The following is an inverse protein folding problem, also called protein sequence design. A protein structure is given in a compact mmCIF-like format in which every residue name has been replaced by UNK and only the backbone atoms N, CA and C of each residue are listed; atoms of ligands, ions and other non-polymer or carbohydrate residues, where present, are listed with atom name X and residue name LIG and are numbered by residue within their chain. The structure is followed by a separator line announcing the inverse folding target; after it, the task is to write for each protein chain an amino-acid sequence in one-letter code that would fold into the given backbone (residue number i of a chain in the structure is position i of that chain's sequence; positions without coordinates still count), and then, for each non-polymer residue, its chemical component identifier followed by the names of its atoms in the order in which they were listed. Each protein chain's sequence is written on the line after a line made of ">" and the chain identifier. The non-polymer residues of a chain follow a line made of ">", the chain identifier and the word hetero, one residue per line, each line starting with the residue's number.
data_IF_190262467547
#
_entry.id   IF_190262467547
#
_cell.length_a   1.000
_cell.length_b   1.000
_cell.length_c   1.000
_cell.angle_alpha   90.00
_cell.angle_beta   90.00
_cell.angle_gamma   90.00
#
_symmetry.space_group_name_H-M   'P 1'
#
loop_
_entity.id
_entity.type
_entity.pdbx_description
1 polymer ?
#
# COMPACT_ATOMS: atom_id res chain seq x y z
N UNK A 1 13.95 55.14 30.63
CA UNK A 1 13.02 54.66 29.33
C UNK A 1 13.34 53.04 29.00
N UNK A 2 13.28 51.91 30.00
CA UNK A 2 13.69 50.54 29.49
C UNK A 2 12.74 49.46 29.81
N UNK A 3 11.52 50.10 29.10
CA UNK A 3 10.55 48.90 29.24
C UNK A 3 10.52 47.96 27.80
N UNK A 4 11.48 48.01 26.88
CA UNK A 4 11.59 47.62 25.17
C UNK A 4 11.78 45.86 25.64
N UNK A 5 12.86 45.53 26.70
CA UNK A 5 13.71 44.23 26.62
C UNK A 5 12.71 43.28 26.92
N UNK A 6 12.12 43.53 27.35
CA UNK A 6 11.07 42.41 28.00
C UNK A 6 10.01 41.85 27.05
N UNK A 7 9.43 42.80 26.46
CA UNK A 7 8.35 42.84 25.54
C UNK A 7 8.60 42.11 24.04
N UNK A 8 10.14 42.17 24.05
CA UNK A 8 10.41 40.81 22.10
C UNK A 8 11.00 39.60 23.13
N UNK A 9 11.00 39.57 24.46
CA UNK A 9 11.36 38.37 24.68
C UNK A 9 9.77 37.36 24.81
N UNK A 10 8.79 38.51 25.67
CA UNK A 10 7.76 37.57 25.31
C UNK A 10 6.65 37.65 24.31
N UNK A 11 6.80 38.34 23.08
CA UNK A 11 6.45 38.61 21.77
C UNK A 11 7.07 38.20 21.01
N UNK A 12 8.45 38.25 20.94
CA UNK A 12 9.27 37.83 20.06
C UNK A 12 9.83 36.66 19.83
N UNK A 13 9.96 35.77 21.01
CA UNK A 13 9.78 34.40 21.34
C UNK A 13 8.79 33.56 20.76
N UNK A 14 7.63 33.73 21.50
CA UNK A 14 6.34 32.98 21.06
C UNK A 14 6.18 33.14 19.56
N UNK A 15 6.34 34.71 18.58
CA UNK A 15 6.18 34.50 16.72
C UNK A 15 7.71 33.37 16.54
N UNK A 16 8.63 34.04 17.24
CA UNK A 16 9.53 33.09 16.24
C UNK A 16 9.65 31.82 16.52
N UNK A 17 8.50 30.80 17.65
CA UNK A 17 8.22 29.54 17.68
C UNK A 17 7.02 29.22 16.71
N UNK A 18 5.99 30.22 16.58
CA UNK A 18 5.14 29.92 15.84
C UNK A 18 5.65 30.00 14.53
N UNK A 19 6.95 30.62 14.04
CA UNK A 19 7.14 30.70 12.25
C UNK A 19 8.04 29.29 12.41
N UNK A 20 8.61 28.96 13.23
CA UNK A 20 9.16 27.73 13.12
C UNK A 20 8.39 26.42 13.42
N UNK A 21 7.38 26.37 13.62
CA UNK A 21 6.47 25.52 13.89
C UNK A 21 5.62 25.55 12.59
N UNK A 22 5.02 26.75 11.61
CA UNK A 22 4.72 26.84 10.43
C UNK A 22 5.74 26.54 9.41
N UNK A 23 6.85 26.72 9.30
CA UNK A 23 7.85 26.20 8.65
C UNK A 23 8.39 24.67 8.33
N UNK A 24 8.38 24.05 9.58
CA UNK A 24 8.73 22.63 10.11
C UNK A 24 7.40 21.81 9.64
N UNK A 25 5.73 22.40 9.89
CA UNK A 25 4.71 22.07 9.22
C UNK A 25 4.61 22.31 7.77
N UNK A 26 4.65 23.43 7.27
CA UNK A 26 4.73 23.45 5.75
C UNK A 26 6.20 22.77 4.82
N UNK A 27 7.10 22.27 5.49
CA UNK A 27 8.07 21.41 4.99
C UNK A 27 8.00 19.99 5.09
N UNK A 28 7.27 19.49 6.24
CA UNK A 28 6.24 17.82 6.15
C UNK A 28 5.47 18.18 5.65
N UNK A 29 4.38 19.02 5.64
CA UNK A 29 3.15 18.72 4.04
C UNK A 29 3.65 18.83 3.44
N UNK A 30 4.42 18.96 2.58
CA UNK A 30 5.11 19.48 1.34
C UNK A 30 5.66 18.26 0.96
N UNK A 31 6.44 17.45 2.12
CA UNK A 31 7.05 15.96 1.62
C UNK A 31 6.10 15.16 1.48
N UNK A 32 5.11 15.21 2.18
CA UNK A 32 3.73 14.13 2.84
C UNK A 32 2.52 14.84 1.26
N UNK A 33 2.55 15.53 0.98
CA UNK A 33 1.61 16.38 0.21
C UNK A 33 0.65 15.14 -0.46
N UNK A 34 0.93 14.10 -1.07
CA UNK A 34 0.48 13.04 -1.84
C UNK A 34 1.15 11.60 -1.70
N UNK A 35 0.28 10.48 -1.87
CA UNK A 35 1.00 9.67 -1.12
C UNK A 35 2.13 8.71 -1.72
N UNK A 36 2.47 9.56 -3.72
CA UNK A 36 3.58 9.22 -3.81
C UNK A 36 4.76 10.00 -2.97
N UNK A 37 4.65 10.98 -2.63
CA UNK A 37 5.74 11.57 -1.87
C UNK A 37 6.38 11.31 -0.74
N UNK A 38 5.14 10.91 -0.48
CA UNK A 38 4.80 10.35 1.37
C UNK A 38 5.89 9.10 1.15
N UNK A 39 5.51 7.65 0.05
CA UNK A 39 6.32 6.61 -0.18
C UNK A 39 7.81 7.36 -0.54
N UNK A 40 8.02 8.52 -1.47
CA UNK A 40 9.47 8.65 -2.35
C UNK A 40 10.05 9.36 -0.55
N UNK A 41 9.35 9.63 0.34
CA UNK A 41 9.94 10.15 1.62
C UNK A 41 10.74 8.83 2.50
N UNK A 42 10.19 7.87 2.44
CA UNK A 42 10.13 6.46 2.95
C UNK A 42 11.52 5.55 2.36
N UNK A 43 11.40 5.51 1.06
CA UNK A 43 12.10 4.97 -0.04
C UNK A 43 11.78 5.99 -1.44
N UNK A 44 13.24 6.38 -1.47
CA UNK A 44 13.59 7.53 -2.47
C UNK A 44 13.80 6.88 -3.94
N UNK A 45 13.75 5.44 -3.91
CA UNK A 45 14.72 4.97 -5.01
C UNK A 45 14.16 4.19 -5.64
N UNK A 46 12.62 4.48 -5.00
CA UNK A 46 11.39 3.33 -6.03
C UNK A 46 10.35 4.09 -6.42
N UNK A 47 9.68 4.31 -7.52
CA UNK A 47 8.27 4.81 -7.82
C UNK A 47 6.97 4.23 -8.20
N UNK A 48 5.92 4.10 -7.66
CA UNK A 48 5.38 3.31 -7.68
C UNK A 48 4.35 3.28 -9.34
N UNK A 49 4.24 1.56 -9.36
CA UNK A 49 3.41 1.96 -11.14
C UNK A 49 2.30 1.25 -10.93
N UNK A 50 1.73 1.12 -9.49
CA UNK A 50 0.31 0.70 -9.59
C UNK A 50 -0.15 1.43 -7.95
N UNK A 51 -1.34 2.57 -8.18
CA UNK A 51 -1.79 2.59 -7.09
C UNK A 51 -3.36 2.56 -7.20
N UNK A 52 -4.00 1.70 -6.50
CA UNK A 52 -5.24 1.20 -5.48
C UNK A 52 -5.76 1.77 -4.96
N UNK A 53 -7.03 2.51 -5.27
CA UNK A 53 -7.77 3.03 -3.69
C UNK A 53 -8.52 1.77 -3.08
N UNK A 54 -8.08 2.13 -1.30
CA UNK A 54 -8.16 0.70 -0.86
C UNK A 54 -8.67 0.87 0.56
N UNK A 55 -9.80 0.73 1.50
CA UNK A 55 -10.38 1.62 2.46
C UNK A 55 -10.85 2.85 2.46
N UNK A 56 -10.13 3.94 3.21
CA UNK A 56 -10.49 4.96 3.27
C UNK A 56 -8.34 5.66 3.35
N UNK A 57 -7.61 4.96 2.73
CA UNK A 57 -6.60 5.40 1.67
C UNK A 57 -6.04 4.99 0.11
N UNK A 58 -5.03 4.85 -0.02
CA UNK A 58 -4.54 3.90 -1.28
C UNK A 58 -3.21 2.91 -0.75
N UNK A 59 -3.43 1.91 -1.67
CA UNK A 59 -2.36 1.19 -1.45
C UNK A 59 -1.29 1.62 -3.09
N UNK A 60 0.04 1.63 -2.65
CA UNK A 60 0.79 1.90 -3.69
C UNK A 60 2.02 0.78 -3.56
N UNK A 61 2.08 0.16 -5.39
CA UNK A 61 2.72 -1.11 -5.14
C UNK A 61 3.92 -0.74 -5.93
N UNK A 62 5.30 -0.73 -5.52
CA UNK A 62 6.87 -0.51 -6.06
C UNK A 62 7.21 -1.93 -6.12
N UNK A 63 8.80 -1.85 -6.89
CA UNK A 63 9.03 -2.43 -7.16
C UNK A 63 10.31 -2.38 -5.64
N UNK A 64 10.56 -3.60 -5.30
CA UNK A 64 11.60 -3.74 -3.56
C UNK A 64 12.93 -3.83 -4.98
N UNK A 65 13.97 -3.51 -3.53
CA UNK A 65 15.40 -3.14 -4.52
C UNK A 65 15.74 -4.73 -4.99
N UNK A 66 15.18 -5.87 -5.12
CA UNK A 66 15.47 -7.18 -5.19
C UNK A 66 14.66 -7.42 -6.72
N UNK A 67 15.18 -8.37 -7.12
CA UNK A 67 14.41 -8.84 -8.52
C UNK A 67 13.45 -9.66 -7.79
N UNK A 68 12.37 -9.20 -8.72
CA UNK A 68 10.61 -9.83 -8.50
C UNK A 68 10.41 -9.83 -8.09
N UNK A 69 10.73 -8.68 -6.29
CA UNK A 69 10.52 -8.35 -5.63
C UNK A 69 9.54 -7.41 -5.51
N UNK A 70 8.55 -6.78 -4.87
CA UNK A 70 7.43 -6.00 -4.75
C UNK A 70 7.36 -5.35 -3.18
N UNK A 71 6.33 -4.01 -3.38
CA UNK A 71 6.37 -3.38 -1.93
C UNK A 71 4.87 -3.30 -1.82
N UNK A 72 3.83 -3.35 -1.23
CA UNK A 72 2.50 -2.69 -1.36
C UNK A 72 2.68 -1.94 0.19
N UNK A 73 2.35 -0.87 -0.33
CA UNK A 73 2.55 0.67 0.73
C UNK A 73 1.09 0.84 1.04
N UNK A 74 0.26 0.73 2.45
CA UNK A 74 -0.84 0.96 2.41
C UNK A 74 -0.86 2.24 3.00
N UNK A 75 -1.43 3.26 2.45
CA UNK A 75 -0.91 5.14 2.22
C UNK A 75 -2.59 5.53 3.64
N UNK A 76 -2.54 6.02 4.36
CA UNK A 76 -3.61 6.82 4.89
C UNK A 76 -2.91 8.54 5.17
N UNK A 77 -4.10 9.33 5.12
CA UNK A 77 -4.14 10.81 5.35
C UNK A 77 -4.53 10.93 6.98
N UNK A 78 -3.36 12.07 7.06
CA UNK A 78 -3.55 12.53 8.29
C UNK A 78 -3.93 14.19 8.35
N UNK A 79 -4.24 15.04 9.54
CA UNK A 79 -3.20 16.41 9.17
C UNK A 79 -2.44 16.85 8.60
N UNK A 80 -1.55 15.84 9.06
CA UNK A 80 0.00 16.16 8.52
C UNK A 80 0.35 15.89 7.20
N UNK A 81 -0.65 15.21 6.29
CA UNK A 81 -0.38 14.67 5.21
C UNK A 81 -0.67 13.25 5.12
N UNK A 82 0.28 12.17 3.88
CA UNK A 82 0.51 11.20 3.62
C UNK A 82 0.97 10.48 4.61
N UNK A 83 0.72 9.24 5.02
CA UNK A 83 1.88 8.48 5.80
C UNK A 83 1.68 6.85 5.50
N UNK A 84 2.39 6.25 5.68
CA UNK A 84 2.52 4.46 6.11
C UNK A 84 1.81 4.47 6.96
N UNK A 85 0.58 3.21 6.97
CA UNK A 85 0.18 2.54 7.84
C UNK A 85 0.25 0.85 8.01
N UNK A 86 0.54 0.77 6.64
CA UNK A 86 0.86 -0.39 6.79
C UNK A 86 2.27 -1.04 5.49
N UNK A 87 2.63 -2.24 5.17
CA UNK A 87 3.62 -2.28 4.51
C UNK A 87 3.44 -3.77 3.99
N UNK A 88 3.51 -4.49 3.26
CA UNK A 88 3.60 -5.87 2.73
C UNK A 88 4.36 -6.26 1.61
N UNK A 89 5.06 -7.11 1.21
CA UNK A 89 6.19 -7.52 0.75
C UNK A 89 5.82 -9.05 0.04
N UNK A 90 5.92 -9.02 -1.46
CA UNK A 90 5.72 -10.11 -2.04
C UNK A 90 6.69 -10.30 -2.92
N UNK A 91 7.26 -11.74 -3.19
CA UNK A 91 8.95 -11.99 -4.26
C UNK A 91 7.87 -12.61 -5.06
N UNK A 92 8.29 -12.68 -6.39
CA UNK A 92 7.68 -13.66 -7.40
C UNK A 92 8.93 -15.09 -7.78
N UNK A 93 8.40 -15.88 -7.09
CA UNK A 93 9.23 -17.10 -7.66
C UNK A 93 10.45 -17.57 -6.51
N UNK A 94 10.27 -17.33 -5.34
CA UNK A 94 10.87 -17.87 -4.11
C UNK A 94 10.60 -19.06 -3.39
N UNK A 95 9.58 -19.85 -4.20
CA UNK A 95 9.14 -21.18 -3.52
C UNK A 95 9.64 -22.42 -4.83
N UNK A 96 10.92 -22.58 -4.72
CA UNK A 96 11.27 -24.00 -5.80
C UNK A 96 9.99 -24.94 -5.15
N UNK A 97 9.17 -25.23 -5.77
CA UNK A 97 7.99 -26.63 -6.04
C UNK A 97 6.83 -25.98 -5.77
N UNK A 98 6.13 -25.52 -5.30
CA UNK A 98 5.03 -25.43 -4.76
C UNK A 98 3.97 -24.14 -5.01
N UNK A 99 3.92 -23.10 -5.48
CA UNK A 99 2.93 -21.90 -5.51
C UNK A 99 3.72 -21.02 -7.10
N UNK A 100 2.83 -20.71 -8.03
CA UNK A 100 3.40 -20.21 -8.98
C UNK A 100 2.64 -18.59 -8.45
N UNK A 101 1.98 -18.55 -7.58
CA UNK A 101 1.13 -17.14 -6.99
C UNK A 101 1.83 -17.00 -6.03
N UNK A 102 2.36 -15.89 -5.28
CA UNK A 102 2.72 -15.33 -4.09
C UNK A 102 0.56 -14.74 -3.45
N UNK A 103 1.61 -14.77 -2.38
CA UNK A 103 0.01 -14.22 -2.08
C UNK A 103 0.19 -13.49 -0.21
N UNK A 104 -0.54 -12.32 -0.53
CA UNK A 104 -0.41 -11.56 0.57
C UNK A 104 -1.29 -10.42 1.46
N UNK A 105 -2.09 -10.76 2.39
CA UNK A 105 -3.34 -9.87 2.74
C UNK A 105 -2.81 -8.81 3.70
N UNK A 106 -3.74 -7.69 3.80
CA UNK A 106 -3.97 -7.14 4.55
C UNK A 106 -5.00 -6.39 5.07
N UNK A 107 -5.23 -6.10 6.13
CA UNK A 107 -6.78 -5.77 6.53
C UNK A 107 -6.82 -4.17 7.20
N UNK A 108 -7.38 -3.41 6.65
CA UNK A 108 -7.92 -2.05 7.38
C UNK A 108 -9.24 -1.16 7.19
N UNK A 109 -9.63 -0.79 8.44
CA UNK A 109 -11.03 -0.20 8.16
C UNK A 109 -12.28 -1.09 7.98
N UNK A 110 -12.02 -2.60 7.94
CA UNK A 110 -12.76 -4.07 7.86
C UNK A 110 -12.90 -4.29 6.39
N UNK A 111 -11.87 -3.71 5.57
CA UNK A 111 -11.85 -4.17 4.19
C UNK A 111 -10.32 -5.12 4.22
N UNK A 112 -10.52 -6.10 3.46
CA UNK A 112 -9.45 -6.68 3.00
C UNK A 112 -8.89 -6.62 1.41
N UNK A 113 -7.79 -6.16 1.82
CA UNK A 113 -6.44 -6.07 0.33
C UNK A 113 -6.04 -7.56 0.41
N UNK A 114 -5.83 -8.17 -0.76
CA UNK A 114 -5.17 -9.22 -1.19
C UNK A 114 -4.21 -9.07 -2.62
N UNK A 115 -3.32 -9.31 -2.69
CA UNK A 115 -2.01 -9.22 -3.76
C UNK A 115 -1.12 -10.06 -3.59
N UNK A 116 -0.45 -10.13 -4.33
CA UNK A 116 0.98 -10.32 -4.80
C UNK A 116 1.15 -10.59 -6.23
N UNK A 117 2.02 -11.54 -6.76
CA UNK A 117 2.73 -12.00 -7.89
C UNK A 117 2.33 -13.12 -8.70
N UNK A 118 2.13 -12.99 -9.80
CA UNK A 118 2.08 -14.53 -11.09
C UNK A 118 3.34 -14.57 -11.49
N UNK A 119 3.83 -16.03 -11.73
CA UNK A 119 4.58 -16.31 -12.35
C UNK A 119 4.09 -17.07 -14.20
N UNK A 120 2.87 -17.77 -13.97
CA UNK A 120 2.26 -18.11 -14.91
C UNK A 120 1.55 -17.00 -15.73
N UNK A 121 1.36 -17.01 -17.21
CA UNK A 121 -0.07 -16.60 -17.82
C UNK A 121 -1.22 -16.98 -17.03
N UNK A 122 -2.07 -15.45 -16.81
CA UNK A 122 -3.44 -16.63 -15.43
C UNK A 122 -4.09 -15.04 -16.61
N UNK A 123 -5.57 -15.21 -16.80
CA UNK A 123 -6.56 -14.40 -17.37
C UNK A 123 -7.37 -13.53 -16.03
N UNK A 124 -7.52 -14.54 -15.11
CA UNK A 124 -7.99 -14.29 -13.98
C UNK A 124 -7.98 -14.91 -12.45
N UNK A 125 -7.96 -14.45 -11.52
CA UNK A 125 -7.82 -14.81 -10.37
C UNK A 125 -8.91 -14.93 -9.24
N UNK A 126 -9.73 -15.75 -8.61
CA UNK A 126 -11.40 -15.72 -8.33
C UNK A 126 -11.10 -16.38 -7.42
N UNK A 127 -11.79 -15.86 -6.06
CA UNK A 127 -11.96 -16.10 -4.86
C UNK A 127 -13.42 -15.86 -4.57
N UNK A 128 -14.07 -17.56 -3.84
CA UNK A 128 -15.48 -17.77 -3.69
C UNK A 128 -15.50 -18.27 -2.18
N UNK A 129 -16.17 -17.17 -1.40
CA UNK A 129 -16.50 -16.63 -0.24
C UNK A 129 -18.31 -16.43 -0.09
N UNK A 130 -18.82 -17.20 0.93
CA UNK A 130 -20.37 -17.34 1.20
C UNK A 130 -21.33 -17.17 -0.16
N UNK A 131 -21.02 -17.68 -1.08
CA UNK A 131 -21.51 -18.13 -2.06
C UNK A 131 -21.82 -17.11 -3.37
N UNK A 132 -21.16 -15.90 -2.91
CA UNK A 132 -20.10 -14.89 -3.81
C UNK A 132 -18.33 -15.17 -4.59
N UNK A 133 -18.47 -14.39 -5.62
CA UNK A 133 -17.71 -14.71 -6.47
C UNK A 133 -16.73 -12.93 -6.41
N UNK A 134 -15.38 -13.30 -6.15
CA UNK A 134 -14.55 -11.72 -6.13
C UNK A 134 -13.51 -11.82 -7.06
N UNK A 135 -13.51 -11.14 -7.87
CA UNK A 135 -12.03 -11.41 -8.95
C UNK A 135 -11.33 -10.62 -8.88
N UNK A 136 -9.75 -10.57 -9.09
CA UNK A 136 -8.91 -10.13 -9.15
C UNK A 136 -8.42 -9.31 -10.38
N UNK A 137 -8.55 -7.86 -9.85
CA UNK A 137 -7.22 -7.56 -11.04
C UNK A 137 -5.64 -7.68 -11.11
N UNK A 138 -5.49 -8.21 -12.65
CA UNK A 138 -4.10 -8.07 -12.89
C UNK A 138 -3.53 -6.96 -13.56
N UNK A 139 -2.21 -6.29 -12.70
CA UNK A 139 -2.10 -4.86 -12.85
C UNK A 139 -1.01 -5.08 -14.17
N UNK A 140 0.26 -4.18 -13.56
CA UNK A 140 1.35 -4.66 -14.73
C UNK A 140 2.34 -5.03 -13.80
N UNK A 141 3.56 -5.69 -14.69
CA UNK A 141 4.63 -6.51 -14.30
C UNK A 141 3.95 -8.04 -13.14
N UNK A 142 2.72 -8.29 -13.65
CA UNK A 142 2.09 -9.72 -13.25
C UNK A 142 2.09 -9.58 -11.85
N UNK A 143 1.29 -8.27 -11.10
CA UNK A 143 0.92 -7.94 -9.96
C UNK A 143 -0.56 -8.25 -9.86
N UNK A 144 -0.99 -9.07 -9.16
CA UNK A 144 -2.50 -8.86 -9.15
C UNK A 144 -2.60 -8.72 -7.42
N UNK A 145 -3.92 -8.32 -7.47
CA UNK A 145 -5.06 -7.71 -6.06
C UNK A 145 -6.38 -7.73 -6.46
N UNK A 146 -6.72 -7.73 -5.57
CA UNK A 146 -8.04 -8.30 -4.84
C UNK A 146 -8.73 -7.27 -3.51
N UNK A 147 -10.00 -6.73 -4.07
CA UNK A 147 -10.68 -5.85 -2.34
C UNK A 147 -11.65 -6.65 -2.03
N UNK A 148 -11.38 -7.66 -0.93
CA UNK A 148 -12.56 -8.32 -0.18
C UNK A 148 -13.44 -7.09 0.37
N UNK A 149 -14.95 -6.67 0.99
CA UNK A 149 -15.62 -5.61 1.35
C UNK A 149 -16.03 -6.14 2.85
N UNK A 150 -15.11 -6.86 3.65
CA UNK A 150 -15.16 -7.35 4.80
C UNK A 150 -13.72 -7.89 5.47
N UNK A 151 -13.34 -8.24 6.48
CA UNK A 151 -12.59 -8.46 6.99
C UNK A 151 -12.29 -9.97 6.94
N UNK A 152 -10.89 -10.52 5.80
CA UNK A 152 -10.89 -11.84 5.86
C UNK A 152 -9.38 -12.26 6.76
N UNK A 153 -9.48 -13.10 7.46
CA UNK A 153 -8.00 -13.50 8.48
C UNK A 153 -7.71 -14.67 7.73
N UNK A 154 -8.54 -16.10 7.70
CA UNK A 154 -7.83 -16.70 7.03
C UNK A 154 -8.70 -17.59 5.38
N UNK A 155 -7.76 -17.84 4.58
CA UNK A 155 -7.76 -17.71 3.59
C UNK A 155 -7.74 -19.51 3.03
N UNK A 156 -8.93 -20.21 3.01
CA UNK A 156 -8.61 -21.46 2.47
C UNK A 156 -8.64 -21.73 1.17
N UNK A 157 -7.55 -21.91 1.04
CA UNK A 157 -6.73 -22.93 -0.18
C UNK A 157 -8.00 -23.57 -1.36
N UNK A 158 -9.31 -23.76 -1.16
CA UNK A 158 -9.94 -24.58 -1.84
C UNK A 158 -11.14 -23.13 -2.51
N UNK A 159 -10.94 -22.30 -1.70
CA UNK A 159 -12.03 -20.96 -2.42
C UNK A 159 -11.23 -20.26 -2.97
N UNK A 160 -10.20 -20.35 -3.55
CA UNK A 160 -9.19 -19.74 -4.57
C UNK A 160 -9.10 -21.04 -6.04
N UNK A 161 -9.01 -19.76 -7.03
CA UNK A 161 -9.45 -20.71 -8.60
C UNK A 161 -8.38 -19.24 -9.49
N UNK A 162 -8.22 -19.95 -10.52
CA UNK A 162 -7.41 -19.12 -11.32
C UNK A 162 -8.08 -19.60 -12.59
N UNK A 163 -8.04 -18.64 -13.89
CA UNK A 163 -8.85 -18.85 -15.20
C UNK A 163 -7.30 -18.82 -16.25
N UNK A 164 -7.03 -19.61 -16.55
CA UNK A 164 -6.19 -19.39 -17.75
C UNK A 164 -6.45 -18.85 -18.70
N UNK A 165 -4.91 -18.87 -19.77
CA UNK A 165 -5.32 -18.45 -20.96
C UNK A 165 -6.42 -18.64 -21.87
N UNK A 166 -6.97 -20.26 -22.11
CA UNK A 166 -7.23 -21.22 -22.89
C UNK A 166 -8.82 -21.38 -21.93
N UNK A 167 -9.06 -20.52 -21.02
CA UNK A 167 -10.49 -20.62 -20.11
C UNK A 167 -10.52 -21.53 -19.65
N UNK A 168 -9.57 -22.79 -19.22
CA UNK A 168 -9.72 -23.61 -18.00
C UNK A 168 -9.65 -22.89 -16.58
N UNK A 169 -9.98 -23.37 -16.11
CA UNK A 169 -10.09 -23.00 -14.31
C UNK A 169 -9.26 -24.24 -13.70
N UNK A 170 -8.40 -24.17 -12.72
CA UNK A 170 -7.07 -24.59 -11.78
C UNK A 170 -7.37 -24.00 -10.75
N UNK A 171 -7.53 -24.74 -9.72
CA UNK A 171 -7.20 -24.60 -8.09
C UNK A 171 -5.49 -23.37 -7.97
N UNK A 172 -6.23 -22.18 -7.38
CA UNK A 172 -4.48 -21.64 -7.67
C UNK A 172 -3.73 -21.98 -6.80
N UNK A 173 -3.46 -22.64 -5.37
CA UNK A 173 -2.96 -23.40 -4.52
C UNK A 173 -2.97 -25.08 -5.02
N UNK A 174 -1.69 -25.17 -4.94
CA UNK A 174 -1.79 -27.00 -4.83
C UNK A 174 -1.73 -27.62 -3.56
#
# INVERSE_FOLDING_TARGET
>A
MWRRSKWIWFVGIPLLLIAAFFADWGYVYSTHSTPQKAQAASDPSVGPFETVKFAKGVVLITPSGQPNSYTAWYMTKSFWGWHVSGISNAVAGLSPQNYNVDFEPFTFDGQTFVWGTVMIPIKEIVYHHNGKTYTASIGKLSVWHMILPFKQTLFPHSEWTMVLPDGKTAPLFK
#
